data_IF_136309190411
#
_entry.id   IF_136309190411
#
_cell.length_a   1.000
_cell.length_b   1.000
_cell.length_c   1.000
_cell.angle_alpha   90.00
_cell.angle_beta   90.00
_cell.angle_gamma   90.00
#
_symmetry.space_group_name_H-M   'P 1'
#
loop_
_entity.id
_entity.type
_entity.pdbx_description
1 polymer ?
#
# COMPACT_ATOMS: atom_id res chain seq x y z
N UNK A 1 17.97 -1.28 -24.48
CA UNK A 1 17.39 -1.21 -23.63
C UNK A 1 16.01 -2.43 -23.86
N UNK A 2 15.49 -3.23 -22.89
CA UNK A 2 14.86 -4.18 -22.42
C UNK A 2 13.01 -4.03 -22.96
N UNK A 3 12.49 -3.77 -24.26
CA UNK A 3 10.88 -3.81 -23.82
C UNK A 3 10.08 -4.39 -22.76
N UNK A 4 10.49 -5.44 -22.33
CA UNK A 4 9.81 -6.26 -21.34
C UNK A 4 10.64 -6.24 -20.47
N UNK A 5 10.13 -6.63 -19.46
CA UNK A 5 11.10 -7.14 -18.16
C UNK A 5 10.38 -7.95 -17.24
N UNK A 6 10.43 -8.90 -16.53
CA UNK A 6 9.82 -10.15 -15.92
C UNK A 6 10.83 -10.29 -15.03
N UNK A 7 10.46 -10.35 -13.59
CA UNK A 7 11.45 -10.63 -12.57
C UNK A 7 10.47 -11.65 -11.71
N UNK A 8 11.18 -11.77 -10.46
CA UNK A 8 10.60 -12.60 -9.59
C UNK A 8 10.06 -11.97 -8.40
N UNK A 9 9.55 -12.05 -7.42
CA UNK A 9 9.64 -11.35 -6.43
C UNK A 9 10.57 -10.25 -6.18
N UNK A 10 9.94 -8.99 -5.64
CA UNK A 10 10.85 -7.75 -5.44
C UNK A 10 10.14 -6.74 -4.58
N UNK A 11 10.61 -5.91 -3.79
CA UNK A 11 10.23 -4.97 -3.05
C UNK A 11 9.16 -4.15 -4.36
N UNK A 12 7.70 -3.97 -3.26
CA UNK A 12 6.63 -3.28 -4.05
C UNK A 12 6.96 -2.02 -4.98
N UNK A 13 7.41 -1.62 -3.77
CA UNK A 13 8.49 -0.53 -5.11
C UNK A 13 8.60 -0.17 -5.32
N UNK A 14 9.87 -1.33 -5.96
CA UNK A 14 10.95 -1.19 -6.87
C UNK A 14 10.56 -1.11 -8.49
N UNK A 15 9.28 -1.33 -8.99
CA UNK A 15 9.03 -1.13 -10.10
C UNK A 15 9.20 -0.04 -10.99
N UNK A 16 8.56 0.60 -9.35
CA UNK A 16 8.71 2.42 -9.77
C UNK A 16 9.64 3.18 -10.28
N UNK A 17 10.49 2.69 -8.21
CA UNK A 17 12.13 3.07 -8.38
C UNK A 17 12.78 2.77 -9.66
N UNK A 18 13.18 2.00 -9.99
CA UNK A 18 13.81 1.54 -11.35
C UNK A 18 13.62 2.30 -12.46
N UNK A 19 11.92 2.56 -12.94
CA UNK A 19 12.03 3.46 -14.06
C UNK A 19 12.50 5.00 -13.89
N UNK A 20 12.14 5.26 -12.79
CA UNK A 20 12.56 6.78 -12.21
C UNK A 20 13.97 6.77 -12.05
N UNK A 21 14.95 5.73 -11.48
CA UNK A 21 16.35 5.22 -11.89
C UNK A 21 16.72 5.38 -13.40
N UNK A 22 16.58 4.86 -14.18
CA UNK A 22 16.55 5.25 -15.85
C UNK A 22 16.22 6.11 -16.06
N UNK A 23 15.00 6.79 -15.78
CA UNK A 23 14.83 7.75 -16.20
C UNK A 23 15.63 9.34 -16.32
N UNK A 24 15.71 9.12 -14.48
CA UNK A 24 16.35 10.51 -14.27
C UNK A 24 18.11 10.13 -13.79
N UNK A 25 18.09 9.02 -14.54
CA UNK A 25 19.89 8.99 -13.81
C UNK A 25 20.20 8.98 -12.67
N UNK A 26 19.60 8.82 -11.54
CA UNK A 26 19.93 8.62 -10.03
C UNK A 26 21.04 7.57 -9.99
N UNK A 27 21.89 8.45 -9.25
CA UNK A 27 22.44 7.03 -8.43
C UNK A 27 22.58 6.18 -7.84
N UNK A 28 23.62 5.41 -7.11
CA UNK A 28 23.28 4.22 -5.69
C UNK A 28 23.23 4.85 -4.74
N UNK A 29 23.71 5.94 -4.58
CA UNK A 29 23.91 6.87 -3.61
C UNK A 29 23.36 8.12 -3.16
N UNK A 30 22.50 8.38 -4.23
CA UNK A 30 22.03 9.91 -4.25
C UNK A 30 20.56 9.05 -3.24
N UNK A 31 20.25 9.17 -2.10
CA UNK A 31 19.75 8.47 -1.23
C UNK A 31 18.17 9.07 -1.14
N UNK A 32 18.04 10.12 -0.83
CA UNK A 32 17.13 10.98 -0.91
C UNK A 32 16.07 11.08 -2.27
N UNK A 33 16.79 10.87 -3.30
CA UNK A 33 15.79 10.52 -4.95
C UNK A 33 15.97 8.80 -4.69
N UNK A 34 16.52 7.79 -4.23
CA UNK A 34 16.23 6.71 -3.78
C UNK A 34 14.87 6.87 -2.88
N UNK A 35 15.21 7.22 -2.00
CA UNK A 35 13.87 6.93 -0.89
C UNK A 35 12.43 7.94 -1.49
N UNK A 36 12.95 8.98 -1.94
CA UNK A 36 11.59 9.43 -3.05
C UNK A 36 10.52 8.52 -4.01
N UNK A 37 11.76 7.78 -4.69
CA UNK A 37 11.21 6.75 -5.87
C UNK A 37 10.54 5.74 -5.33
N UNK A 38 10.82 5.51 -4.10
CA UNK A 38 10.03 4.30 -3.33
C UNK A 38 8.95 4.52 -2.90
N UNK A 39 8.86 5.64 -2.02
CA UNK A 39 7.87 6.31 -1.49
C UNK A 39 6.45 6.48 -2.84
N UNK A 40 6.86 7.28 -3.90
CA UNK A 40 6.05 6.81 -5.08
C UNK A 40 5.55 5.43 -5.39
N UNK A 41 6.87 4.35 -5.57
CA UNK A 41 6.47 3.19 -5.81
C UNK A 41 5.09 2.78 -4.78
N UNK A 42 5.62 3.04 -3.55
CA UNK A 42 4.66 2.84 -2.41
C UNK A 42 3.24 3.27 -2.48
N UNK A 43 3.27 4.68 -3.02
CA UNK A 43 2.33 4.84 -3.15
C UNK A 43 1.22 4.69 -4.37
N UNK A 44 1.84 4.06 -5.07
CA UNK A 44 0.66 3.34 -6.60
C UNK A 44 0.57 1.73 -6.64
N UNK A 45 1.69 0.97 -5.56
CA UNK A 45 2.07 -0.93 -5.83
C UNK A 45 0.41 -0.98 -5.32
N UNK A 46 -0.65 -0.51 -4.43
CA UNK A 46 -1.36 -0.85 -3.98
C UNK A 46 -2.77 -0.75 -5.27
N UNK A 47 -2.93 -0.01 -6.19
CA UNK A 47 -3.40 0.17 -7.52
C UNK A 47 -4.51 0.80 -6.95
N UNK A 48 -5.75 0.62 -6.56
CA UNK A 48 -6.79 1.72 -6.02
C UNK A 48 -6.64 2.03 -4.84
N UNK A 49 -6.36 1.28 -4.04
CA UNK A 49 -6.33 1.99 -2.68
C UNK A 49 -6.05 3.17 -2.38
N UNK A 50 -5.00 4.08 -3.29
CA UNK A 50 -5.04 5.52 -3.70
C UNK A 50 -5.92 6.05 -4.09
N UNK A 51 -6.47 5.64 -5.07
CA UNK A 51 -7.77 6.11 -5.74
C UNK A 51 -8.75 5.99 -4.88
N UNK A 52 -8.68 5.37 -3.74
CA UNK A 52 -10.14 5.58 -2.74
C UNK A 52 -11.24 4.01 -2.63
N UNK A 53 -10.47 3.42 -3.20
CA UNK A 53 -11.23 1.80 -2.86
C UNK A 53 -10.83 1.10 -1.64
N UNK A 54 -9.85 1.50 -0.59
CA UNK A 54 -9.92 1.17 1.04
C UNK A 54 -9.75 2.20 1.76
N UNK A 55 -10.07 3.63 1.25
CA UNK A 55 -10.58 4.80 2.06
C UNK A 55 -11.18 4.77 3.18
N UNK A 56 -10.94 5.35 4.45
CA UNK A 56 -12.19 5.38 5.57
C UNK A 56 -13.02 5.66 5.13
N UNK A 57 -13.34 7.18 4.37
CA UNK A 57 -14.96 7.48 3.95
C UNK A 57 -15.11 7.34 2.41
N UNK A 58 -14.66 5.98 2.21
CA UNK A 58 -14.84 5.34 0.72
C UNK A 58 -16.54 5.25 -0.09
N UNK A 59 -16.94 6.12 0.51
CA UNK A 59 -18.30 6.43 -0.58
C UNK A 59 -18.29 7.78 -1.03
N UNK A 60 -17.15 8.83 -0.78
CA UNK A 60 -16.87 9.70 -1.57
C UNK A 60 -15.94 9.16 -3.01
N UNK A 61 -15.89 8.01 -3.18
CA UNK A 61 -14.96 7.59 -3.99
C UNK A 61 -15.95 7.09 -5.80
N UNK A 62 -17.16 7.10 -5.13
CA UNK A 62 -18.11 7.35 -6.08
C UNK A 62 -18.38 5.75 -6.43
N UNK A 63 -18.47 5.69 -7.49
CA UNK A 63 -18.30 4.31 -8.32
C UNK A 63 -17.34 3.41 -8.48
N UNK A 64 -17.05 2.38 -7.33
CA UNK A 64 -16.31 1.63 -6.96
C UNK A 64 -15.63 0.52 -8.35
N UNK A 65 -16.67 0.14 -9.18
CA UNK A 65 -16.42 -0.36 -10.21
C UNK A 65 -15.43 0.49 -11.40
N UNK A 66 -15.30 1.50 -11.35
CA UNK A 66 -15.32 2.69 -12.13
C UNK A 66 -14.16 3.19 -11.53
N UNK A 67 -13.48 2.79 -10.57
CA UNK A 67 -12.51 3.40 -9.85
C UNK A 67 -11.36 4.40 -10.49
N UNK A 68 -10.48 3.45 -11.02
CA UNK A 68 -9.41 4.04 -11.57
C UNK A 68 -8.27 3.13 -10.87
N UNK A 69 -7.24 3.19 -11.78
CA UNK A 69 -5.26 3.12 -11.07
C UNK A 69 -5.11 4.31 -10.65
N UNK A 70 -3.85 4.46 -9.85
CA UNK A 70 -3.33 6.24 -9.51
C UNK A 70 -2.52 6.14 -10.47
N UNK A 71 -1.75 6.93 -10.97
CA UNK A 71 -0.80 7.80 -11.67
C UNK A 71 -0.02 8.68 -11.40
N UNK A 72 1.47 8.62 -11.22
CA UNK A 72 1.97 9.82 -10.98
C UNK A 72 2.83 10.21 -11.79
N UNK A 73 2.86 11.83 -11.40
CA UNK A 73 3.61 12.47 -12.40
C UNK A 73 5.22 12.70 -11.38
N UNK A 74 6.26 12.47 -11.80
CA UNK A 74 7.39 12.08 -10.92
C UNK A 74 8.22 13.33 -11.51
N UNK A 75 9.17 14.29 -10.93
CA UNK A 75 10.01 15.62 -11.39
C UNK A 75 11.60 14.61 -10.65
N UNK A 76 12.27 15.40 -12.21
CA UNK A 76 14.06 14.74 -11.20
C UNK A 76 14.21 15.21 -9.94
N UNK A 77 13.47 15.90 -9.51
CA UNK A 77 14.32 16.17 -8.35
C UNK A 77 13.19 15.32 -6.74
N UNK A 78 12.67 14.24 -7.14
CA UNK A 78 11.86 13.10 -6.56
C UNK A 78 10.68 13.54 -5.97
N UNK A 79 9.57 14.94 -5.84
CA UNK A 79 9.09 15.75 -6.03
C UNK A 79 7.62 14.76 -7.03
N UNK A 80 6.24 14.40 -6.69
CA UNK A 80 5.83 13.70 -7.70
C UNK A 80 4.25 14.20 -7.98
N UNK A 81 3.14 13.99 -8.17
CA UNK A 81 1.87 14.16 -8.49
C UNK A 81 1.28 13.36 -8.69
N UNK A 82 0.36 12.66 -7.72
CA UNK A 82 -0.59 11.43 -7.74
C UNK A 82 -2.06 11.84 -8.38
N UNK A 83 -2.08 11.19 -9.40
CA UNK A 83 -3.19 11.66 -9.97
C UNK A 83 -4.71 10.39 -10.63
N UNK A 84 -5.00 10.69 -11.04
CA UNK A 84 -6.46 9.48 -12.00
C UNK A 84 -6.09 9.45 -13.56
N UNK A 85 -6.67 8.48 -14.19
CA UNK A 85 -7.31 8.28 -15.33
C UNK A 85 -8.78 9.40 -15.13
N UNK A 86 -8.58 10.35 -16.30
CA UNK A 86 -9.93 11.01 -16.52
C UNK A 86 -11.26 10.06 -16.74
N UNK A 87 -12.03 10.31 -16.47
CA UNK A 87 -13.18 9.68 -16.56
C UNK A 87 -13.96 8.91 -15.81
N UNK A 88 -12.93 8.33 -14.83
CA UNK A 88 -13.00 7.92 -13.97
C UNK A 88 -13.58 8.23 -12.49
N UNK A 89 -14.43 7.55 -11.63
CA UNK A 89 -14.59 7.78 -10.43
C UNK A 89 -13.78 7.88 -9.10
N UNK A 90 -13.27 7.00 -9.05
CA UNK A 90 -12.21 7.10 -7.61
C UNK A 90 -12.50 8.86 -7.01
N UNK A 91 -11.44 8.70 -6.01
CA UNK A 91 -11.24 10.07 -5.77
C UNK A 91 -9.53 9.90 -5.33
N UNK A 92 -8.57 11.55 -5.57
CA UNK A 92 -7.42 11.01 -5.08
C UNK A 92 -6.95 12.92 -4.45
N UNK A 93 -7.05 12.54 -3.16
CA UNK A 93 -7.31 13.33 -2.09
C UNK A 93 -6.12 13.12 -0.58
N UNK A 94 -5.20 14.18 -0.21
CA UNK A 94 -4.98 14.40 0.89
C UNK A 94 -5.04 13.10 1.83
N UNK A 95 -6.25 13.03 1.98
CA UNK A 95 -6.83 11.54 2.74
C UNK A 95 -6.19 10.43 2.27
N UNK A 96 -6.54 10.19 1.25
CA UNK A 96 -6.28 8.65 0.32
C UNK A 96 -4.89 8.67 -0.16
N UNK A 97 -4.16 9.80 -0.51
CA UNK A 97 -2.64 9.58 -0.13
C UNK A 97 -2.28 9.50 0.95
N UNK A 98 -2.51 10.01 2.01
CA UNK A 98 -1.86 9.76 3.36
C UNK A 98 -2.22 8.29 3.63
N UNK A 99 -3.57 8.02 4.09
CA UNK A 99 -3.67 6.23 4.42
C UNK A 99 -2.93 5.46 3.62
N UNK A 100 -2.65 5.54 2.06
CA UNK A 100 -2.04 4.92 1.46
C UNK A 100 -0.37 4.89 1.87
N UNK A 101 0.15 6.27 2.15
CA UNK A 101 1.57 6.62 2.64
C UNK A 101 1.97 5.80 4.05
N UNK A 102 0.91 5.84 4.92
CA UNK A 102 0.82 4.77 5.83
C UNK A 102 0.96 3.40 6.55
N UNK A 103 0.00 2.73 5.04
CA UNK A 103 -0.14 1.73 4.42
C UNK A 103 1.13 0.44 4.79
N UNK A 104 0.92 -0.76 6.02
CA UNK A 104 2.35 -1.73 6.07
C UNK A 104 3.29 -0.29 6.16
N UNK A 105 3.72 0.84 6.34
CA UNK A 105 4.72 1.79 6.90
C UNK A 105 4.88 1.33 8.91
N UNK A 106 6.17 0.36 9.18
CA UNK A 106 6.26 0.49 10.71
C UNK A 106 6.74 1.68 11.27
N UNK A 107 7.82 1.92 11.04
CA UNK A 107 8.90 2.96 11.87
C UNK A 107 8.77 4.16 10.50
N UNK A 108 7.79 5.59 10.14
CA UNK A 108 8.30 6.21 9.35
C UNK A 108 9.39 6.85 9.11
N UNK A 109 10.28 7.05 10.30
CA UNK A 109 11.56 7.55 9.63
C UNK A 109 13.19 6.85 9.89
N UNK A 110 12.34 5.23 9.90
CA UNK A 110 12.94 3.90 9.36
C UNK A 110 12.70 3.11 8.86
N UNK A 111 11.94 3.43 7.50
CA UNK A 111 11.54 2.36 6.69
C UNK A 111 12.60 1.58 5.83
N UNK A 112 12.70 0.31 6.11
CA UNK A 112 14.32 -0.27 5.44
C UNK A 112 13.63 -0.82 4.06
N UNK A 113 15.00 -0.47 3.20
CA UNK A 113 15.05 -1.00 2.08
C UNK A 113 16.30 -1.47 1.73
N UNK A 114 16.19 -2.43 1.03
CA UNK A 114 17.50 -3.23 0.27
C UNK A 114 18.40 -2.09 -0.57
N UNK A 115 18.05 -1.56 -0.81
CA UNK A 115 18.99 -0.48 -1.67
C UNK A 115 19.07 1.20 -0.75
N UNK A 116 18.04 1.66 -0.05
CA UNK A 116 18.06 2.87 1.31
C UNK A 116 17.25 2.51 2.50
N UNK A 117 17.33 3.37 3.23
CA UNK A 117 16.76 3.42 4.11
C UNK A 117 15.87 4.47 4.60
N UNK A 118 14.50 4.95 3.91
CA UNK A 118 13.56 6.01 4.23
C UNK A 118 13.42 6.46 5.31
N UNK A 119 13.33 7.55 5.33
CA UNK A 119 13.09 8.35 5.89
C UNK A 119 11.77 9.43 5.64
N UNK A 120 10.22 8.96 5.98
CA UNK A 120 9.14 9.73 5.62
C UNK A 120 8.13 10.89 6.21
N UNK A 121 9.25 11.49 7.56
CA UNK A 121 8.32 12.03 8.47
C UNK A 121 8.36 13.57 8.03
N UNK A 122 9.09 14.28 7.12
CA UNK A 122 8.82 15.65 6.77
C UNK A 122 8.45 15.39 5.69
N UNK A 123 7.63 14.32 5.06
CA UNK A 123 7.20 14.11 3.61
C UNK A 123 5.95 15.23 4.07
N UNK A 124 5.58 16.05 3.16
CA UNK A 124 4.47 16.79 3.10
C UNK A 124 3.70 16.07 1.94
N UNK A 125 2.17 16.07 1.82
CA UNK A 125 0.89 15.99 1.03
C UNK A 125 0.49 16.80 0.73
N UNK A 126 -0.16 17.80 -0.32
CA UNK A 126 -0.50 19.35 -0.83
C UNK A 126 -1.76 18.71 -1.79
N UNK A 127 -2.82 19.00 -1.81
CA UNK A 127 -4.04 18.93 -2.52
C UNK A 127 -3.83 20.52 -3.34
N UNK A 128 -3.25 20.16 -4.59
CA UNK A 128 -2.97 21.47 -5.95
C UNK A 128 -3.86 21.46 -6.49
N UNK A 129 -5.06 20.76 -7.23
CA UNK A 129 -6.16 20.91 -7.92
C UNK A 129 -7.08 19.67 -7.38
N UNK A 130 -8.17 19.51 -7.84
CA UNK A 130 -9.33 18.03 -8.10
C UNK A 130 -8.32 17.08 -8.37
N UNK A 131 -8.07 15.88 -7.75
CA UNK A 131 -8.03 14.79 -8.06
C UNK A 131 -6.48 14.86 -8.08
N UNK A 132 -5.61 16.18 -7.71
CA UNK A 132 -3.75 16.24 -8.00
C UNK A 132 -3.57 16.12 -6.64
N UNK A 133 -2.50 15.38 -6.15
CA UNK A 133 -1.85 15.63 -4.81
C UNK A 133 -0.41 15.94 -4.92
N UNK A 134 -0.12 16.57 -4.41
CA UNK A 134 1.73 17.12 -4.42
C UNK A 134 2.31 16.21 -3.11
N UNK A 135 3.39 15.44 -4.07
CA UNK A 135 3.82 14.93 -2.32
C UNK A 135 5.53 15.36 -2.29
N UNK A 136 6.11 15.72 -1.63
CA UNK A 136 7.30 16.26 -1.39
C UNK A 136 8.23 15.37 -1.54
N UNK A 137 9.32 15.38 -1.83
CA UNK A 137 10.43 14.29 -2.05
C UNK A 137 10.85 13.99 -0.19
N UNK A 138 10.97 12.66 -0.13
CA UNK A 138 11.22 11.95 1.18
C UNK A 138 12.40 11.94 1.53
N UNK A 139 13.42 11.78 2.60
CA UNK A 139 14.50 11.67 2.79
C UNK A 139 15.32 10.00 2.63
N UNK A 140 16.39 10.08 2.20
CA UNK A 140 16.85 8.90 2.32
C UNK A 140 18.50 8.77 3.23
N UNK A 141 18.79 7.90 3.92
CA UNK A 141 19.97 7.09 3.93
C UNK A 141 21.00 5.46 3.61
N UNK A 142 21.74 5.57 3.64
CA UNK A 142 22.59 4.11 3.12
C UNK A 142 21.64 2.80 3.51
N UNK A 143 21.63 1.87 2.82
CA UNK A 143 20.81 0.59 3.15
C UNK A 143 21.57 0.31 4.44
N UNK A 144 20.20 -0.67 4.90
CA UNK A 144 20.91 -1.25 6.10
C UNK A 144 21.61 -2.34 5.54
N UNK A 145 22.87 -2.84 6.58
CA UNK A 145 23.65 -3.89 6.49
C UNK A 145 23.15 -5.55 6.43
N UNK A 146 21.82 -5.04 6.81
CA UNK A 146 21.27 -6.86 7.05
C UNK A 146 20.30 -6.66 6.39
N UNK A 147 19.58 -8.12 5.66
CA UNK A 147 18.30 -7.51 4.92
C UNK A 147 16.36 -8.00 5.97
N UNK A 148 15.76 -7.58 6.07
CA UNK A 148 14.94 -7.83 6.18
C UNK A 148 13.87 -9.33 5.71
N UNK A 149 13.88 -10.34 6.38
CA UNK A 149 13.16 -11.25 6.33
C UNK A 149 11.99 -11.65 6.55
N UNK A 150 11.28 -12.27 6.06
CA UNK A 150 9.76 -12.84 6.53
C UNK A 150 10.32 -14.43 6.93
N UNK A 151 9.63 -14.73 8.18
CA UNK A 151 9.44 -16.24 8.74
C UNK A 151 8.17 -16.61 8.25
N UNK A 152 8.24 -17.66 8.41
CA UNK A 152 6.58 -18.34 8.79
C UNK A 152 6.79 -19.55 9.58
N UNK A 153 5.90 -20.12 10.91
CA UNK A 153 6.11 -20.89 11.50
C UNK A 153 4.83 -21.50 11.76
N UNK A 154 4.53 -22.74 12.20
CA UNK A 154 3.45 -23.33 12.22
C UNK A 154 3.18 -22.74 13.41
N UNK A 155 1.56 -22.13 14.01
CA UNK A 155 1.29 -21.67 14.97
C UNK A 155 -0.05 -22.28 15.19
N UNK A 156 -0.28 -23.56 14.98
CA UNK A 156 -1.23 -24.21 15.13
C UNK A 156 -2.92 -24.03 13.79
N UNK A 157 -3.94 -23.95 14.23
CA UNK A 157 -4.67 -24.27 13.09
C UNK A 157 -5.64 -23.04 13.66
N UNK A 158 -6.32 -22.83 12.34
CA UNK A 158 -7.84 -22.19 12.37
C UNK A 158 -8.95 -22.70 11.47
N UNK A 159 -10.22 -22.93 12.16
CA UNK A 159 -11.01 -23.30 11.48
C UNK A 159 -12.00 -22.44 11.29
N UNK A 160 -13.00 -21.95 11.10
CA UNK A 160 -14.47 -21.45 10.68
C UNK A 160 -15.33 -22.20 10.01
N UNK A 161 -16.60 -21.80 10.71
CA UNK A 161 -18.06 -22.53 9.92
C UNK A 161 -19.23 -21.44 10.18
N UNK A 162 -19.83 -21.34 8.94
CA UNK A 162 -21.49 -20.87 8.73
C UNK A 162 -22.27 -21.65 8.93
N UNK A 163 -23.48 -21.59 9.80
CA UNK A 163 -24.40 -22.11 10.10
C UNK A 163 -25.31 -21.18 10.00
N UNK A 164 -26.96 -21.97 9.47
CA UNK A 164 -27.89 -21.60 8.93
C UNK A 164 -28.82 -21.89 10.05
N UNK A 165 -29.55 -21.11 11.52
CA UNK A 165 -30.63 -21.77 12.36
C UNK A 165 -31.93 -21.13 11.83
N UNK A 166 -33.01 -21.61 11.71
CA UNK A 166 -34.07 -21.48 11.65
C UNK A 166 -35.16 -22.28 12.43
N UNK A 167 -36.62 -21.61 12.74
CA UNK A 167 -37.52 -22.36 13.56
C UNK A 167 -37.33 -21.70 14.91
N UNK A 168 -38.81 -22.21 15.62
CA UNK A 168 -38.92 -22.04 17.15
C UNK A 168 -37.16 -21.82 17.91
N UNK A 169 -36.97 -21.31 17.88
CA UNK A 169 -35.82 -21.06 19.54
C UNK A 169 -34.14 -21.21 18.83
N UNK A 170 -34.72 -20.45 17.12
CA UNK A 170 -33.33 -20.59 16.35
C UNK A 170 -31.99 -19.90 17.22
N UNK A 171 -32.68 -19.24 17.80
CA UNK A 171 -30.61 -18.83 18.63
C UNK A 171 -30.29 -19.51 19.75
N UNK A 172 -31.14 -19.97 20.48
CA UNK A 172 -30.96 -20.94 21.96
C UNK A 172 -30.42 -22.46 20.85
N UNK A 173 -31.06 -22.88 19.54
CA UNK A 173 -30.08 -23.91 19.07
C UNK A 173 -28.93 -23.30 18.29
N UNK A 174 -28.93 -22.48 17.94
CA UNK A 174 -27.29 -21.74 17.36
C UNK A 174 -26.12 -21.61 18.51
N UNK A 175 -26.57 -21.06 19.45
CA UNK A 175 -25.76 -21.18 20.83
C UNK A 175 -25.50 -22.15 21.48
N UNK A 176 -26.43 -23.65 21.60
CA UNK A 176 -26.20 -25.14 21.91
C UNK A 176 -24.67 -25.58 21.12
N UNK A 177 -25.28 -25.60 19.65
CA UNK A 177 -24.58 -26.08 18.69
C UNK A 177 -23.31 -25.40 18.27
N UNK A 178 -23.06 -23.99 18.49
CA UNK A 178 -21.57 -23.75 18.79
C UNK A 178 -20.91 -23.81 19.73
N UNK A 179 -21.55 -23.72 20.82
CA UNK A 179 -20.82 -24.28 22.09
C UNK A 179 -20.13 -25.46 21.89
N UNK A 180 -21.37 -26.68 21.81
CA UNK A 180 -20.59 -27.89 21.33
C UNK A 180 -19.75 -28.10 20.57
N UNK A 181 -19.78 -27.16 19.16
CA UNK A 181 -18.74 -27.53 18.32
C UNK A 181 -17.49 -27.31 18.93
N UNK A 182 -17.33 -25.75 19.41
CA UNK A 182 -16.09 -25.54 19.95
C UNK A 182 -15.62 -26.43 21.05
N UNK A 183 -16.05 -26.84 22.09
CA UNK A 183 -15.64 -27.77 22.86
C UNK A 183 -15.32 -29.24 22.43
N UNK A 184 -15.31 -29.41 21.26
CA UNK A 184 -15.08 -30.83 20.47
C UNK A 184 -13.85 -30.60 19.91
N UNK A 185 -13.93 -29.35 19.11
CA UNK A 185 -12.36 -28.74 18.44
C UNK A 185 -11.24 -28.86 19.35
N UNK A 186 -11.36 -28.47 20.36
CA UNK A 186 -10.73 -28.12 21.85
C UNK A 186 -10.17 -29.77 22.54
N UNK A 187 -11.26 -30.91 22.27
CA UNK A 187 -10.40 -31.90 22.84
C UNK A 187 -9.82 -33.15 21.96
#
# INVERSE_FOLDING_TARGET
>A
GADIIITGRVVDSAVTLGACIYEFGWGATEWDALASGSLCGHILECGPQTTGGNFTDWELAGDIANIGYPIAEVAPDGRFVTTKPPGTSGLVSVGTVSEQMLYEIGDPQSYLLPDVTCDFSDVTITQIAPDRVQVSPAKGRAAPTHYKTCLTYADGFRAGSYLTFYGARSTSKAESFCDAAVKRAEA
#
